data_IF_598692699038
#
_entry.id   IF_598692699038
#
_cell.length_a   1.000
_cell.length_b   1.000
_cell.length_c   1.000
_cell.angle_alpha   90.00
_cell.angle_beta   90.00
_cell.angle_gamma   90.00
#
_symmetry.space_group_name_H-M   'P 1'
#
loop_
_entity.id
_entity.type
_entity.pdbx_description
1 polymer ?
#
# COMPACT_ATOMS: atom_id res chain seq x y z
N UNK A 1 10.42 -5.53 -5.90
CA UNK A 1 10.80 -6.11 -4.67
C UNK A 1 9.27 -5.84 -3.69
N UNK A 2 9.37 -6.52 -2.72
CA UNK A 2 8.02 -6.99 -1.86
C UNK A 2 8.08 -5.88 -0.69
N UNK A 3 6.92 -5.09 -0.49
CA UNK A 3 7.53 -3.95 0.84
C UNK A 3 6.19 -4.39 1.83
N UNK A 4 6.64 -3.77 2.76
CA UNK A 4 5.26 -3.87 3.96
C UNK A 4 5.34 -2.54 4.62
N UNK A 5 3.64 -2.10 4.73
CA UNK A 5 4.09 -0.70 5.74
C UNK A 5 3.87 -1.37 7.40
N UNK A 6 3.47 -2.45 7.34
CA UNK A 6 3.77 -2.66 9.21
C UNK A 6 4.72 -3.13 9.62
N UNK A 7 3.86 -5.04 9.28
CA UNK A 7 4.75 -6.14 10.04
C UNK A 7 4.96 -7.22 8.53
N UNK A 8 5.69 -7.54 8.14
CA UNK A 8 5.65 -8.56 7.38
C UNK A 8 5.10 -9.89 7.87
N UNK A 9 4.53 -10.62 7.13
CA UNK A 9 3.64 -12.01 7.21
C UNK A 9 5.12 -13.01 7.50
N UNK A 10 4.38 -14.17 8.61
CA UNK A 10 5.67 -15.08 9.33
C UNK A 10 5.76 -15.92 8.24
N UNK A 11 6.71 -16.64 8.39
CA UNK A 11 6.66 -17.70 7.20
C UNK A 11 6.13 -18.93 7.17
N UNK A 12 6.01 -19.45 6.41
CA UNK A 12 4.73 -20.16 6.21
C UNK A 12 2.80 -19.79 6.40
N UNK A 13 2.96 -18.27 6.90
CA UNK A 13 1.20 -18.14 6.88
C UNK A 13 0.96 -17.71 5.54
N UNK A 14 0.10 -18.14 5.66
CA UNK A 14 -1.52 -18.57 3.90
C UNK A 14 -1.17 -16.84 4.18
N UNK A 15 -1.27 -16.52 2.86
CA UNK A 15 -1.56 -14.58 2.35
C UNK A 15 -2.84 -15.13 0.99
N UNK A 16 -3.38 -14.26 1.12
CA UNK A 16 -4.27 -13.95 -0.41
C UNK A 16 -4.05 -12.69 -1.05
N UNK A 17 -3.34 -13.11 -2.63
CA UNK A 17 -3.43 -11.60 -3.19
C UNK A 17 -4.50 -11.04 -3.49
N UNK A 18 -4.45 -9.58 -3.31
CA UNK A 18 -5.71 -8.79 -2.90
C UNK A 18 -5.10 -7.63 -4.19
N UNK A 19 -6.11 -7.11 -5.27
CA UNK A 19 -5.63 -6.27 -6.14
C UNK A 19 -6.83 -5.08 -5.78
N UNK A 20 -5.90 -4.02 -5.01
CA UNK A 20 -6.50 -2.70 -5.07
C UNK A 20 -6.02 -1.46 -5.84
N UNK A 21 -7.70 -0.42 -6.08
CA UNK A 21 -7.29 0.22 -7.42
C UNK A 21 -7.05 1.61 -6.27
N UNK A 22 -6.25 2.53 -6.07
CA UNK A 22 -5.99 3.41 -6.13
C UNK A 22 -6.01 4.41 -6.87
N UNK A 23 -7.54 5.14 -6.92
CA UNK A 23 -7.99 6.01 -7.87
C UNK A 23 -7.63 7.66 -7.70
N UNK A 24 -7.81 7.95 -6.43
CA UNK A 24 -6.55 9.39 -5.79
C UNK A 24 -5.71 9.17 -5.81
N UNK A 25 -4.60 10.51 -5.53
CA UNK A 25 -3.49 10.22 -5.80
C UNK A 25 -2.79 10.74 -4.12
N UNK A 26 -4.21 10.30 -3.67
CA UNK A 26 -4.12 10.59 -1.78
C UNK A 26 -5.09 9.08 -1.50
N UNK A 27 -4.94 8.34 -0.53
CA UNK A 27 -6.33 7.69 0.19
C UNK A 27 -5.59 7.17 1.52
N UNK A 28 -6.77 7.44 2.19
CA UNK A 28 -6.29 5.86 3.32
C UNK A 28 -7.34 4.62 3.16
N UNK A 29 -6.71 3.84 3.58
CA UNK A 29 -7.39 2.41 3.33
C UNK A 29 -6.63 1.19 4.73
N UNK A 30 -7.42 0.49 5.15
CA UNK A 30 -7.25 -0.81 5.68
C UNK A 30 -6.59 -2.02 5.08
N UNK A 31 -5.52 -2.28 5.54
CA UNK A 31 -4.54 -3.34 5.43
C UNK A 31 -4.93 -4.35 6.52
N UNK A 32 -4.27 -5.55 6.99
CA UNK A 32 -3.85 -6.45 7.64
C UNK A 32 -2.79 -5.71 8.06
N UNK A 33 -2.56 -5.82 9.57
CA UNK A 33 -1.39 -5.60 10.71
C UNK A 33 -0.04 -6.52 10.14
N UNK A 34 -0.61 -7.64 9.64
CA UNK A 34 0.78 -8.55 8.49
C UNK A 34 0.44 -8.86 7.07
N UNK A 35 1.23 -7.66 6.39
CA UNK A 35 0.61 -7.81 4.91
C UNK A 35 1.80 -7.82 3.61
N UNK A 36 1.85 -7.86 2.51
CA UNK A 36 3.13 -7.59 1.65
C UNK A 36 2.95 -6.97 0.50
N UNK A 37 3.28 -6.01 0.22
CA UNK A 37 2.73 -5.28 -1.19
C UNK A 37 3.85 -5.86 -2.33
N UNK A 38 3.10 -6.28 -3.20
CA UNK A 38 4.45 -7.17 -4.01
C UNK A 38 4.22 -6.81 -5.27
N UNK A 39 3.44 -5.89 -5.69
CA UNK A 39 3.46 -4.87 -7.33
C UNK A 39 2.51 -3.39 -6.98
N UNK A 40 3.14 -2.38 -7.82
CA UNK A 40 2.49 -1.26 -7.67
C UNK A 40 2.36 -1.21 -9.57
N UNK A 41 1.64 -0.67 -10.74
CA UNK A 41 1.09 -0.79 -11.44
C UNK A 41 0.35 0.68 -12.23
N UNK A 42 0.50 1.30 -13.36
CA UNK A 42 -0.55 2.16 -13.89
C UNK A 42 -1.59 1.42 -14.31
N UNK A 43 -2.51 1.48 -14.13
CA UNK A 43 -3.39 0.41 -14.53
C UNK A 43 -4.10 1.53 -15.59
N UNK A 44 -3.98 1.64 -17.66
CA UNK A 44 -4.49 2.45 -18.09
C UNK A 44 -5.77 2.36 -18.17
N UNK A 45 -6.04 0.85 -18.04
CA UNK A 45 -8.19 0.93 -18.02
C UNK A 45 -8.73 1.50 -17.28
N UNK A 46 -7.99 1.29 -16.07
CA UNK A 46 -8.93 2.24 -14.97
C UNK A 46 -8.15 3.35 -14.49
N UNK A 47 -7.65 3.70 -15.21
CA UNK A 47 -6.96 5.10 -15.00
C UNK A 47 -6.44 5.01 -13.27
N UNK A 48 -5.90 4.24 -12.84
CA UNK A 48 -5.51 4.09 -11.54
C UNK A 48 -4.22 3.13 -11.00
N UNK A 49 -4.03 3.59 -10.11
CA UNK A 49 -2.81 2.73 -9.61
C UNK A 49 -3.52 1.34 -8.89
N UNK A 50 -2.99 -0.06 -9.87
CA UNK A 50 -3.31 -0.80 -9.45
C UNK A 50 -2.04 -1.69 -8.08
N UNK A 51 -2.28 -1.63 -6.78
CA UNK A 51 -1.41 -2.20 -6.17
C UNK A 51 -1.87 -3.71 -5.84
N UNK A 52 -1.09 -4.61 -5.53
CA UNK A 52 -1.34 -5.90 -5.41
C UNK A 52 -0.40 -6.30 -3.88
N UNK A 53 -1.76 -7.05 -3.07
CA UNK A 53 -1.06 -6.98 -1.72
C UNK A 53 -1.34 -8.29 -1.09
N UNK A 54 -0.16 -9.21 -0.79
CA UNK A 54 -0.57 -10.17 0.22
C UNK A 54 -0.88 -10.21 1.50
N UNK A 55 -2.29 -10.06 1.50
CA UNK A 55 -2.98 -9.88 3.17
C UNK A 55 -3.00 -11.19 3.92
N UNK A 56 -2.93 -11.24 5.28
CA UNK A 56 -2.96 -12.53 5.85
C UNK A 56 -4.54 -12.62 5.86
N UNK A 57 -4.90 -13.66 6.59
CA UNK A 57 -6.23 -13.90 7.64
C UNK A 57 -6.52 -12.80 8.38
N UNK A 58 -7.77 -12.11 7.80
CA UNK A 58 -7.88 -10.66 8.43
C UNK A 58 -8.72 -10.95 9.92
N UNK A 59 -9.57 -12.69 9.97
CA UNK A 59 -9.45 -12.68 11.51
C UNK A 59 -8.37 -12.88 12.74
N UNK A 60 -7.52 -13.30 12.35
CA UNK A 60 -6.04 -13.84 13.11
C UNK A 60 -4.90 -12.02 13.08
N UNK A 61 -5.66 -11.37 11.94
CA UNK A 61 -4.69 -9.93 12.32
C UNK A 61 -5.14 -8.67 12.48
N UNK A 62 -5.04 -7.89 13.27
CA UNK A 62 -5.39 -6.86 13.80
C UNK A 62 -5.66 -6.07 12.17
N UNK A 63 -6.57 -5.03 11.90
CA UNK A 63 -6.59 -4.17 11.11
C UNK A 63 -5.46 -3.20 11.11
N UNK A 64 -4.97 -2.08 10.12
CA UNK A 64 -4.41 -0.89 10.17
C UNK A 64 -4.49 -0.15 9.40
N UNK A 65 -4.37 1.02 9.55
CA UNK A 65 -4.76 2.18 8.58
C UNK A 65 -3.20 2.64 8.02
N UNK A 66 -3.35 2.83 6.87
CA UNK A 66 -2.22 3.21 6.24
C UNK A 66 -2.85 4.72 5.03
N UNK A 67 -2.13 5.29 4.85
CA UNK A 67 -1.90 5.97 3.70
C UNK A 67 -1.36 5.78 2.24
N UNK A 68 -1.50 5.87 1.98
CA UNK A 68 -0.92 5.50 -0.24
C UNK A 68 -1.16 6.56 -0.73
N UNK A 69 0.14 7.28 -1.32
CA UNK A 69 0.44 8.54 -1.95
C UNK A 69 0.91 8.00 -3.30
N UNK A 70 0.77 8.54 -4.31
CA UNK A 70 1.09 9.19 -5.78
C UNK A 70 1.60 10.29 -5.62
N UNK A 71 2.91 10.52 -5.85
CA UNK A 71 4.01 11.45 -5.64
C UNK A 71 4.86 11.90 -6.97
N UNK A 72 5.28 13.11 -7.58
CA UNK A 72 6.09 13.11 -8.34
C UNK A 72 7.39 12.40 -7.90
N UNK A 73 8.17 11.84 -8.63
CA UNK A 73 9.30 10.92 -8.73
C UNK A 73 10.60 11.69 -8.04
N UNK A 74 10.80 11.04 -6.71
CA UNK A 74 12.22 12.06 -6.20
C UNK A 74 11.35 13.02 -5.37
N UNK A 75 9.85 13.08 -5.33
CA UNK A 75 9.74 13.90 -3.75
C UNK A 75 10.15 13.44 -2.82
N UNK A 76 11.02 14.78 -1.39
CA UNK A 76 10.74 14.48 -0.66
C UNK A 76 9.76 13.60 0.56
N UNK A 77 9.82 12.96 1.06
CA UNK A 77 8.86 12.20 2.11
C UNK A 77 8.42 13.61 2.56
N UNK A 78 6.49 13.59 3.05
CA UNK A 78 5.91 14.27 4.07
C UNK A 78 6.38 13.51 5.59
N UNK A 79 6.99 12.54 5.64
CA UNK A 79 6.68 11.88 6.77
C UNK A 79 7.44 11.06 7.16
N UNK A 80 8.21 10.57 8.22
CA UNK A 80 9.51 9.80 8.50
C UNK A 80 8.78 8.39 8.61
N UNK A 81 8.03 8.00 8.40
CA UNK A 81 7.00 6.83 8.77
C UNK A 81 7.11 6.35 7.12
N UNK A 82 7.03 7.00 5.63
CA UNK A 82 6.42 7.24 4.78
C UNK A 82 8.00 5.95 4.09
N UNK A 83 7.22 4.95 3.67
CA UNK A 83 8.27 4.35 2.51
C UNK A 83 7.74 4.16 1.08
N UNK A 84 8.61 4.05 0.12
CA UNK A 84 8.30 3.94 -1.16
C UNK A 84 8.08 2.46 -1.29
N UNK A 85 6.90 2.31 -2.33
CA UNK A 85 6.48 0.59 -2.32
C UNK A 85 6.93 0.46 -3.86
N UNK A 86 7.10 1.45 -4.70
CA UNK A 86 7.36 1.56 -5.99
C UNK A 86 7.39 3.14 -7.21
N UNK A 87 7.62 2.77 -7.98
CA UNK A 87 7.36 3.92 -9.54
C UNK A 87 6.68 3.55 -10.39
N UNK A 88 5.68 4.37 -10.96
CA UNK A 88 4.62 4.02 -12.01
C UNK A 88 4.91 4.83 -13.38
N UNK A 89 4.87 4.71 -14.17
CA UNK A 89 4.64 5.58 -15.35
C UNK A 89 2.94 6.19 -15.46
N UNK A 90 2.42 7.11 -15.37
CA UNK A 90 1.37 7.75 -15.70
C UNK A 90 1.59 9.10 -16.30
N UNK A 91 0.79 8.54 -17.75
CA UNK A 91 0.91 9.72 -18.93
C UNK A 91 2.01 9.82 -19.29
N UNK A 92 2.70 8.82 -19.38
CA UNK A 92 4.49 9.12 -19.84
C UNK A 92 5.35 9.91 -18.90
N UNK A 93 5.10 10.52 -17.87
CA UNK A 93 5.59 10.84 -16.47
C UNK A 93 5.80 9.68 -15.66
N UNK A 94 6.98 9.67 -14.68
CA UNK A 94 7.18 8.60 -13.22
C UNK A 94 6.39 9.49 -12.34
N UNK A 95 6.21 8.66 -11.10
CA UNK A 95 5.75 8.86 -10.35
C UNK A 95 6.11 7.72 -9.11
N UNK A 96 6.53 8.47 -8.09
CA UNK A 96 6.37 7.16 -6.97
C UNK A 96 5.15 7.34 -6.08
N UNK A 97 4.87 5.59 -5.98
CA UNK A 97 3.83 4.99 -5.42
C UNK A 97 4.71 4.90 -3.39
N UNK A 98 3.66 5.80 -2.27
CA UNK A 98 4.47 5.72 -1.32
C UNK A 98 3.50 5.49 -0.34
N UNK A 99 3.74 5.09 0.51
CA UNK A 99 3.20 4.21 1.77
C UNK A 99 3.35 4.52 3.26
N UNK A 100 2.38 5.30 4.17
CA UNK A 100 3.07 5.68 5.50
C UNK A 100 1.10 5.02 6.35
N UNK A 101 2.46 4.54 7.29
CA UNK A 101 1.57 3.82 8.13
C UNK A 101 1.35 4.55 9.72
N UNK A 102 -0.68 4.98 9.45
CA UNK A 102 -0.72 5.61 10.56
C UNK A 102 -1.31 4.71 11.93
N UNK A 103 -1.46 3.68 11.91
CA UNK A 103 -1.78 3.08 13.24
C UNK A 103 -2.59 1.77 12.85
N UNK A 104 -2.80 1.73 14.25
CA UNK A 104 -3.89 0.55 14.51
C UNK A 104 -5.57 1.44 14.18
N UNK A 105 -6.45 1.03 13.54
CA UNK A 105 -7.59 0.93 13.58
C UNK A 105 -7.98 1.35 14.65
N UNK A 106 -8.32 2.74 15.61
CA UNK A 106 -9.09 2.95 16.80
C UNK A 106 -10.65 2.29 16.45
N UNK A 107 -11.36 0.77 17.15
CA UNK A 107 -12.10 0.65 17.27
C UNK A 107 -12.94 2.04 17.89
N UNK A 108 -13.34 3.33 17.56
CA UNK A 108 -14.30 4.22 18.14
C UNK A 108 -15.99 3.26 18.84
N UNK A 109 -15.43 3.30 20.30
CA UNK A 109 -16.77 2.50 20.44
C UNK A 109 -16.99 3.54 21.60
#
# INVERSE_FOLDING_TARGET
MAVTLCVPPRAGELCAPVRFLVREDSVVMELTARHRITSVEWDERERAVAMVVEITDPQTARPVDVRIDVVDAGAAPADARTTTIGTITRDGRPYDVVGTYLGVVADEN
#
